data_IF_016413576417
#
_entry.id   IF_016413576417
#
_cell.length_a   1.000
_cell.length_b   1.000
_cell.length_c   1.000
_cell.angle_alpha   90.00
_cell.angle_beta   90.00
_cell.angle_gamma   90.00
#
_symmetry.space_group_name_H-M   'P 1'
#
loop_
_entity.id
_entity.type
_entity.pdbx_description
1 polymer ?
#
# COMPACT_ATOMS: atom_id res chain seq x y z
N UNK A 1 17.51 5.68 9.10
CA UNK A 1 16.11 5.81 8.44
C UNK A 1 15.01 4.29 8.31
N UNK A 2 15.60 3.53 7.67
CA UNK A 2 14.69 1.86 7.23
C UNK A 2 14.68 1.93 8.74
N UNK A 3 15.59 1.45 9.56
CA UNK A 3 14.68 1.09 11.10
C UNK A 3 13.20 1.68 11.59
N UNK A 4 13.61 2.86 11.24
CA UNK A 4 12.28 3.98 11.82
C UNK A 4 10.90 3.30 11.03
N UNK A 5 10.88 2.98 9.44
CA UNK A 5 9.99 2.81 8.73
C UNK A 5 9.71 1.26 9.31
N UNK A 6 10.50 0.74 9.28
CA UNK A 6 10.37 -1.47 9.63
C UNK A 6 9.67 -1.12 10.76
N UNK A 7 10.00 -0.44 12.06
CA UNK A 7 9.22 -0.45 13.25
C UNK A 7 7.78 0.27 13.12
N UNK A 8 7.60 0.89 12.68
CA UNK A 8 6.41 1.58 11.90
C UNK A 8 5.27 0.56 11.27
N UNK A 9 6.11 -0.29 10.51
CA UNK A 9 5.36 -1.07 10.14
C UNK A 9 4.89 -2.52 10.72
N UNK A 10 5.78 -2.93 11.20
CA UNK A 10 5.69 -3.68 12.55
C UNK A 10 4.95 -3.52 13.21
N UNK A 11 4.45 -2.02 13.89
CA UNK A 11 3.34 -1.53 14.60
C UNK A 11 1.95 -1.73 13.79
N UNK A 12 1.62 -1.30 12.84
CA UNK A 12 0.76 -1.47 12.06
C UNK A 12 0.25 -2.35 11.89
N UNK A 13 1.16 -4.00 11.47
CA UNK A 13 1.04 -5.45 11.02
C UNK A 13 0.14 -5.96 12.54
N UNK A 14 0.44 -5.42 13.36
CA UNK A 14 0.02 -5.80 14.73
C UNK A 14 -1.34 -5.45 14.91
N UNK A 15 -1.93 -4.57 14.16
CA UNK A 15 -3.06 -4.05 14.35
C UNK A 15 -4.07 -5.33 14.09
N UNK A 16 -5.02 -5.40 14.81
CA UNK A 16 -6.38 -6.43 15.02
C UNK A 16 -7.06 -6.03 13.38
N UNK A 17 -6.82 -7.22 12.60
CA UNK A 17 -7.31 -7.41 10.99
C UNK A 17 -6.69 -6.59 9.97
N UNK A 18 -5.79 -6.12 10.39
CA UNK A 18 -4.68 -6.35 9.07
C UNK A 18 -4.01 -7.16 9.42
N UNK A 19 -3.61 -7.66 8.14
CA UNK A 19 -2.96 -8.52 7.27
C UNK A 19 -1.79 -8.51 6.94
N UNK A 20 -1.55 -7.76 6.28
CA UNK A 20 -0.28 -7.01 5.91
C UNK A 20 -0.25 -5.33 5.48
N UNK A 21 0.74 -4.85 5.67
CA UNK A 21 1.35 -3.44 5.05
C UNK A 21 2.80 -3.27 4.42
N UNK A 22 2.11 -2.58 3.20
CA UNK A 22 2.94 -2.34 2.38
C UNK A 22 3.28 -0.89 1.79
N UNK A 23 4.61 -0.26 1.79
CA UNK A 23 5.17 1.28 1.41
C UNK A 23 5.84 0.68 0.21
N UNK A 24 4.95 1.43 -0.88
CA UNK A 24 5.64 1.29 -2.37
C UNK A 24 5.88 3.30 -2.63
N UNK A 25 7.05 3.29 -3.36
CA UNK A 25 7.41 4.34 -3.91
C UNK A 25 6.82 4.92 -5.00
N UNK A 26 7.12 6.33 -5.83
CA UNK A 26 6.15 6.89 -6.94
C UNK A 26 6.68 5.79 -8.45
N UNK A 27 7.99 4.88 -8.64
CA UNK A 27 8.17 4.35 -9.64
C UNK A 27 7.41 2.73 -9.45
N UNK A 28 6.36 2.34 -8.35
CA UNK A 28 5.76 1.22 -7.70
C UNK A 28 6.83 0.14 -7.44
N UNK A 29 7.71 0.41 -6.84
CA UNK A 29 8.95 -0.75 -5.89
C UNK A 29 8.46 -0.83 -4.83
N UNK A 30 8.50 -1.62 -4.10
CA UNK A 30 8.29 -1.65 -2.61
C UNK A 30 9.24 -1.36 -1.74
N UNK A 31 9.10 -0.71 -0.82
CA UNK A 31 10.42 0.05 0.05
C UNK A 31 10.67 -0.67 1.15
N UNK A 32 9.44 -1.37 1.89
CA UNK A 32 9.37 -1.91 3.05
C UNK A 32 8.01 -2.67 2.91
N UNK A 33 7.96 -4.18 3.68
CA UNK A 33 6.59 -5.18 3.70
C UNK A 33 6.50 -5.49 4.78
N UNK A 34 5.41 -5.89 5.41
CA UNK A 34 5.24 -7.07 6.52
C UNK A 34 3.76 -7.40 6.62
N UNK A 35 3.96 -8.56 6.83
CA UNK A 35 2.27 -9.74 6.59
C UNK A 35 2.73 -10.35 5.26
N UNK A 36 0.96 -10.60 4.71
CA UNK A 36 1.05 -11.97 3.50
C UNK A 36 1.27 -11.05 2.46
N UNK A 37 2.68 -10.96 1.68
CA UNK A 37 2.12 -10.27 0.38
C UNK A 37 2.77 -10.78 -0.60
N UNK A 38 2.33 -10.30 -1.86
CA UNK A 38 2.80 -11.12 -3.13
C UNK A 38 3.46 -9.94 -3.87
N UNK A 39 5.04 -10.04 -3.98
CA UNK A 39 5.64 -8.46 -4.60
C UNK A 39 5.27 -8.78 -6.21
N UNK A 40 4.59 -9.36 -6.80
CA UNK A 40 3.67 -9.27 -8.07
C UNK A 40 2.87 -8.41 -7.97
N UNK A 41 2.11 -7.91 -7.11
CA UNK A 41 1.01 -7.07 -6.70
C UNK A 41 1.39 -5.56 -6.42
N UNK A 42 2.10 -5.55 -6.42
CA UNK A 42 2.94 -3.87 -5.76
C UNK A 42 2.92 -2.79 -7.04
N UNK A 43 3.41 -3.47 -7.86
CA UNK A 43 2.88 -2.81 -9.01
C UNK A 43 1.17 -2.15 -9.81
N UNK A 44 0.83 -3.27 -9.61
CA UNK A 44 -0.78 -2.95 -9.61
C UNK A 44 -1.24 -2.66 -9.05
N UNK A 45 -1.03 -2.23 -7.38
CA UNK A 45 -1.66 -1.48 -6.66
C UNK A 45 -0.75 0.09 -6.60
N UNK A 46 0.29 0.02 -7.24
CA UNK A 46 0.42 1.78 -7.90
C UNK A 46 0.06 1.98 -8.83
N UNK A 47 -0.26 0.92 -10.01
CA UNK A 47 -0.93 1.22 -11.09
C UNK A 47 -2.26 2.11 -10.98
N UNK A 48 -2.92 1.17 -10.45
CA UNK A 48 -4.17 2.00 -9.68
C UNK A 48 -4.49 2.68 -8.59
N UNK A 49 -3.35 3.19 -7.88
CA UNK A 49 -3.52 4.73 -7.44
C UNK A 49 -2.90 5.60 -8.55
N UNK A 50 -2.04 5.69 -9.43
CA UNK A 50 -1.91 6.32 -10.30
C UNK A 50 -2.88 6.75 -11.26
N UNK A 51 -3.45 5.70 -11.52
CA UNK A 51 -5.12 6.00 -12.36
C UNK A 51 -5.92 6.93 -11.93
N UNK A 52 -5.93 6.51 -10.46
CA UNK A 52 -7.27 7.37 -9.86
C UNK A 52 -7.05 8.90 -9.15
N UNK A 53 -5.50 9.25 -9.04
CA UNK A 53 -4.99 9.90 -9.12
C UNK A 53 -5.18 11.08 -10.09
N UNK A 54 -5.32 10.49 -11.30
CA UNK A 54 -5.22 11.46 -12.43
C UNK A 54 -7.01 11.46 -12.72
N UNK A 55 -7.77 11.42 -12.08
CA UNK A 55 -9.08 11.66 -12.37
C UNK A 55 -9.94 12.68 -11.96
N UNK A 56 -9.07 13.10 -10.97
CA UNK A 56 -9.52 14.72 -10.55
C UNK A 56 -8.56 15.93 -10.67
N UNK A 57 -8.37 16.59 -11.11
CA UNK A 57 -7.53 17.51 -10.57
C UNK A 57 -7.42 18.38 -9.29
N UNK A 58 -7.60 17.11 -8.18
CA UNK A 58 -7.45 17.59 -6.82
C UNK A 58 -5.87 17.67 -6.38
N UNK A 59 -5.87 18.90 -5.51
CA UNK A 59 -4.29 18.93 -4.70
C UNK A 59 -4.31 17.61 -3.53
N UNK A 60 -5.38 17.25 -3.32
CA UNK A 60 -4.92 16.20 -2.39
C UNK A 60 -5.45 14.87 -2.74
N UNK A 61 -4.16 14.51 -2.53
CA UNK A 61 -3.85 12.52 -3.22
C UNK A 61 -5.72 11.40 -3.13
N UNK A 62 -6.28 10.75 -3.52
CA UNK A 62 -7.17 10.19 -3.17
C UNK A 62 -7.11 8.93 -2.42
N UNK A 63 -7.67 8.50 -1.42
CA UNK A 63 -7.76 7.08 -0.56
C UNK A 63 -8.42 6.19 -1.71
N UNK A 64 -7.97 5.15 -2.15
CA UNK A 64 -8.32 4.02 -2.69
C UNK A 64 -8.74 3.04 -1.72
N UNK A 65 -9.81 2.63 -2.01
CA UNK A 65 -10.65 1.14 -0.91
C UNK A 65 -10.80 0.02 -2.23
N UNK A 66 -10.16 -1.33 -2.08
CA UNK A 66 -10.54 -2.21 -2.87
C UNK A 66 -11.15 -3.49 -1.97
N UNK A 67 -12.15 -3.57 -2.51
CA UNK A 67 -13.41 -4.35 -1.75
C UNK A 67 -13.29 -5.79 -2.91
N UNK A 68 -12.87 -6.93 -2.50
CA UNK A 68 -13.54 -7.79 -2.32
C UNK A 68 -14.42 -8.92 -1.16
N UNK A 69 -15.89 -9.93 -2.25
CA UNK A 69 -16.29 -10.49 -1.84
C UNK A 69 -15.61 -11.71 -1.81
N UNK A 70 -15.20 -12.42 -0.59
CA UNK A 70 -14.64 -13.61 -0.24
C UNK A 70 -15.77 -14.72 -0.84
N UNK A 71 -15.74 -15.37 -1.86
CA UNK A 71 -16.76 -16.90 -2.16
C UNK A 71 -16.87 -17.72 -0.83
#
# INVERSE_FOLDING_TARGET
>A
METKLLHNLAKLSSSPKVTAVQCIDSDGLCIASQGTINDQITGILSSIYKHAAGIEENPDPPVLVIEFESK
#
